data_IF_321349311373
#
_entry.id   IF_321349311373
#
_cell.length_a   1.000
_cell.length_b   1.000
_cell.length_c   1.000
_cell.angle_alpha   90.00
_cell.angle_beta   90.00
_cell.angle_gamma   90.00
#
_symmetry.space_group_name_H-M   'P 1'
#
loop_
_entity.id
_entity.type
_entity.pdbx_description
1 polymer ?
#
# COMPACT_ATOMS: atom_id res chain seq x y z
N UNK A 1 16.12 18.91 -6.60
CA UNK A 1 17.03 19.33 -7.84
C UNK A 1 16.29 19.72 -8.87
N UNK A 2 16.47 20.40 -9.71
CA UNK A 2 16.05 20.58 -11.12
C UNK A 2 17.11 20.99 -11.99
N UNK A 3 16.99 19.79 -12.97
CA UNK A 3 18.19 19.55 -14.06
C UNK A 3 17.36 20.20 -15.75
N UNK A 4 17.95 20.81 -16.09
CA UNK A 4 17.34 21.73 -17.52
C UNK A 4 18.09 20.52 -18.53
N UNK A 5 17.19 19.80 -19.46
CA UNK A 5 17.32 18.86 -20.21
C UNK A 5 17.19 19.59 -21.55
N UNK A 6 18.13 18.98 -22.86
CA UNK A 6 17.50 19.61 -24.17
C UNK A 6 16.99 18.56 -24.56
N UNK A 7 15.23 18.93 -25.19
CA UNK A 7 14.29 17.92 -25.72
C UNK A 7 14.44 18.31 -27.22
N UNK A 8 13.98 17.34 -28.10
CA UNK A 8 13.54 17.99 -29.46
C UNK A 8 11.83 17.46 -29.33
N UNK A 9 11.27 18.85 -29.86
CA UNK A 9 9.96 18.35 -30.57
C UNK A 9 10.40 17.57 -32.30
N UNK A 10 9.19 16.90 -32.25
CA UNK A 10 9.42 16.13 -34.00
C UNK A 10 7.83 16.04 -34.51
N UNK A 11 7.62 15.49 -35.24
CA UNK A 11 6.20 15.43 -35.57
C UNK A 11 5.60 13.96 -35.52
N UNK A 12 6.84 13.14 -35.32
CA UNK A 12 6.35 12.09 -34.13
C UNK A 12 6.51 11.91 -32.74
N UNK A 13 6.67 13.22 -32.17
CA UNK A 13 6.94 13.31 -30.93
C UNK A 13 7.74 14.22 -30.02
N UNK A 14 8.11 13.48 -28.89
CA UNK A 14 8.83 14.64 -27.94
C UNK A 14 10.11 13.08 -27.68
N UNK A 15 11.17 13.79 -28.04
CA UNK A 15 12.58 12.78 -28.21
C UNK A 15 13.18 13.24 -26.83
N UNK A 16 13.52 12.28 -26.03
CA UNK A 16 14.34 12.73 -24.81
C UNK A 16 15.37 11.88 -24.63
N UNK A 17 16.92 12.23 -24.64
CA UNK A 17 17.80 11.79 -24.38
C UNK A 17 18.54 10.62 -23.86
N UNK A 18 18.92 9.59 -23.82
CA UNK A 18 18.14 8.41 -23.11
C UNK A 18 19.39 8.57 -21.64
N UNK A 19 20.52 9.24 -22.33
CA UNK A 19 21.38 9.58 -20.87
C UNK A 19 21.00 10.48 -19.80
N UNK A 20 19.32 11.55 -20.25
CA UNK A 20 19.26 12.18 -19.31
C UNK A 20 17.91 11.19 -18.38
N UNK A 21 17.60 10.57 -18.22
CA UNK A 21 16.92 9.27 -17.47
C UNK A 21 17.36 9.07 -16.26
N UNK A 22 18.92 8.59 -16.60
CA UNK A 22 20.06 8.46 -15.64
C UNK A 22 19.41 7.01 -15.22
N UNK A 23 19.77 6.29 -13.92
CA UNK A 23 18.51 5.03 -13.74
C UNK A 23 17.54 4.84 -13.92
N UNK A 24 16.92 5.57 -14.71
CA UNK A 24 15.56 5.07 -15.31
C UNK A 24 15.26 4.84 -16.26
N UNK A 25 16.46 4.39 -16.88
CA UNK A 25 16.60 3.63 -18.03
C UNK A 25 16.02 2.37 -17.90
N UNK A 26 16.07 1.56 -16.81
CA UNK A 26 16.06 0.11 -16.61
C UNK A 26 14.90 -0.08 -16.07
N UNK A 27 13.98 1.27 -15.88
CA UNK A 27 12.60 1.02 -15.71
C UNK A 27 11.23 0.66 -16.83
N UNK A 28 10.47 0.29 -16.81
CA UNK A 28 9.22 0.86 -17.35
C UNK A 28 9.00 2.06 -16.87
N UNK A 29 8.38 2.87 -18.18
CA UNK A 29 7.98 4.50 -17.77
C UNK A 29 7.16 4.90 -18.09
N UNK A 30 6.40 5.60 -17.54
CA UNK A 30 4.39 6.32 -17.72
C UNK A 30 4.50 7.59 -17.93
N UNK A 31 3.90 8.26 -18.71
CA UNK A 31 3.78 9.46 -19.46
C UNK A 31 2.41 9.88 -18.88
N UNK A 32 2.87 10.90 -17.44
CA UNK A 32 1.11 11.25 -17.31
C UNK A 32 0.98 12.86 -17.57
N UNK A 33 -0.65 13.45 -18.30
CA UNK A 33 -0.34 14.76 -18.47
C UNK A 33 -1.35 15.35 -17.39
N UNK A 34 -1.14 16.72 -16.71
CA UNK A 34 -1.13 17.29 -15.46
C UNK A 34 -1.63 18.68 -16.27
N UNK A 35 -2.08 19.42 -15.88
CA UNK A 35 -3.18 20.45 -16.16
C UNK A 35 -1.68 21.84 -17.40
N UNK A 36 -0.53 21.70 -17.01
CA UNK A 36 0.39 22.38 -17.88
C UNK A 36 1.75 21.91 -18.31
N UNK A 37 1.97 20.29 -17.92
CA UNK A 37 2.92 19.25 -18.19
C UNK A 37 2.53 18.41 -18.64
N UNK A 38 3.45 17.55 -19.28
CA UNK A 38 3.79 16.04 -19.25
C UNK A 38 4.72 15.96 -18.32
N UNK A 39 4.19 14.39 -17.50
CA UNK A 39 5.22 14.09 -16.14
C UNK A 39 5.77 12.71 -16.61
N UNK A 40 6.93 12.18 -16.60
CA UNK A 40 7.52 11.17 -17.13
C UNK A 40 8.09 10.75 -16.08
N UNK A 41 7.72 9.69 -15.64
CA UNK A 41 7.88 8.84 -14.20
C UNK A 41 7.93 7.64 -14.52
N UNK A 42 8.81 6.85 -13.31
CA UNK A 42 9.13 4.86 -13.35
C UNK A 42 7.75 4.70 -13.16
N UNK A 43 6.56 3.93 -13.65
CA UNK A 43 5.44 3.28 -13.31
C UNK A 43 5.58 2.63 -12.65
N UNK A 44 4.71 2.45 -11.30
CA UNK A 44 4.53 2.22 -9.77
C UNK A 44 4.81 0.63 -10.21
N UNK A 45 5.32 0.05 -9.36
CA UNK A 45 5.24 -1.40 -8.64
C UNK A 45 3.75 -1.47 -7.95
N UNK A 46 3.35 -2.60 -8.24
CA UNK A 46 1.66 -2.63 -7.67
C UNK A 46 1.68 -2.58 -5.84
N UNK A 47 3.15 -2.96 -5.04
CA UNK A 47 3.44 -2.53 -4.18
C UNK A 47 4.01 -1.57 -3.96
N UNK A 48 4.70 -0.16 -4.40
CA UNK A 48 4.46 1.09 -4.58
C UNK A 48 3.52 1.41 -4.67
N UNK A 49 2.38 1.29 -5.64
CA UNK A 49 1.03 2.07 -5.46
C UNK A 49 0.19 1.47 -3.99
N UNK A 50 0.49 0.46 -3.91
CA UNK A 50 -0.09 0.29 -2.40
C UNK A 50 0.46 1.04 -1.19
N UNK A 51 1.28 1.49 -0.93
CA UNK A 51 2.39 2.48 -0.25
C UNK A 51 1.83 3.75 -0.65
N UNK A 52 2.07 3.73 -1.61
CA UNK A 52 1.41 5.42 -2.22
C UNK A 52 0.11 5.58 -1.50
N UNK A 53 -0.93 4.60 -1.95
CA UNK A 53 -2.56 5.05 -1.55
C UNK A 53 -2.24 5.47 0.28
N UNK A 54 -1.66 4.67 0.52
CA UNK A 54 -1.62 4.29 2.57
C UNK A 54 -1.28 5.99 3.05
N UNK A 55 -0.20 6.57 2.08
CA UNK A 55 0.25 7.32 2.21
C UNK A 55 -0.37 8.80 2.53
N UNK A 56 -0.87 8.75 0.65
CA UNK A 56 -2.22 10.16 0.49
C UNK A 56 -3.29 9.62 1.66
N UNK A 57 -3.72 8.54 2.31
CA UNK A 57 -5.17 8.31 2.95
C UNK A 57 -4.35 8.75 4.15
N UNK A 58 -3.22 8.80 4.54
CA UNK A 58 -2.67 8.98 6.14
C UNK A 58 -2.68 10.81 5.82
N UNK A 59 -1.82 11.28 4.91
CA UNK A 59 -1.69 12.84 5.20
C UNK A 59 -3.51 13.15 4.87
N UNK A 60 -4.15 12.86 4.45
CA UNK A 60 -5.40 13.16 4.33
C UNK A 60 -6.33 12.79 5.62
N UNK A 61 -5.74 12.37 6.89
CA UNK A 61 -6.38 11.84 7.86
C UNK A 61 -7.54 10.78 7.61
N UNK A 62 -7.46 9.88 6.38
CA UNK A 62 -8.60 9.13 6.05
C UNK A 62 -8.27 7.61 6.32
N UNK A 63 -6.57 7.98 6.93
CA UNK A 63 -6.12 6.80 7.53
C UNK A 63 -5.49 6.56 8.78
N UNK A 64 -5.70 6.36 10.05
CA UNK A 64 -5.19 6.78 11.05
C UNK A 64 -4.31 5.47 11.36
N UNK A 65 -3.25 5.35 12.58
CA UNK A 65 -2.73 4.61 12.89
C UNK A 65 -2.94 4.49 14.20
N UNK A 66 -3.73 3.54 14.44
CA UNK A 66 -4.20 3.41 16.09
C UNK A 66 -3.39 2.89 16.97
N UNK A 67 -3.47 3.77 18.45
CA UNK A 67 -2.17 4.02 19.26
C UNK A 67 -2.92 3.40 20.88
N UNK A 68 -3.53 2.00 19.97
CA UNK A 68 -3.87 0.53 20.96
C UNK A 68 -2.52 -0.22 21.16
N UNK A 69 -2.68 -1.02 22.56
CA UNK A 69 -1.58 -2.19 22.42
C UNK A 69 -2.10 -2.81 21.76
N UNK A 70 -1.23 -3.50 20.42
CA UNK A 70 -1.16 -4.51 19.79
C UNK A 70 -1.20 -6.15 20.26
N UNK A 71 -2.38 -6.74 20.96
CA UNK A 71 -2.48 -7.98 21.69
C UNK A 71 -1.29 -9.12 20.86
N UNK A 72 -0.88 -9.60 22.21
CA UNK A 72 0.24 -10.33 21.64
C UNK A 72 -0.02 -11.31 20.69
N UNK A 73 1.09 -12.18 20.05
CA UNK A 73 0.26 -13.29 18.94
C UNK A 73 -0.13 -14.49 20.15
N UNK A 74 -1.07 -15.16 19.35
CA UNK A 74 -1.88 -16.05 19.92
C UNK A 74 -0.77 -17.70 19.72
N UNK A 75 -0.42 -18.12 21.04
CA UNK A 75 0.08 -19.41 20.38
C UNK A 75 -0.43 -20.46 19.60
N UNK A 76 0.63 -21.04 18.81
CA UNK A 76 -0.11 -22.28 17.73
C UNK A 76 -1.03 -23.32 18.29
N UNK A 77 -0.72 -23.62 19.30
CA UNK A 77 -1.90 -24.48 20.62
C UNK A 77 -2.85 -23.73 20.97
N UNK A 78 -2.84 -22.57 21.37
CA UNK A 78 -4.22 -21.65 21.71
C UNK A 78 -5.29 -21.24 20.18
N UNK A 79 -4.04 -21.13 19.74
CA UNK A 79 -5.00 -20.91 17.98
C UNK A 79 -5.58 -22.25 17.32
N UNK A 80 -4.98 -23.59 17.89
CA UNK A 80 -5.68 -24.70 17.63
C UNK A 80 -6.85 -25.16 18.61
N UNK A 81 -6.95 -24.91 19.31
CA UNK A 81 -7.82 -24.92 20.57
C UNK A 81 -9.24 -23.62 20.20
N UNK A 82 -8.81 -22.47 20.19
CA UNK A 82 -9.73 -21.56 19.17
C UNK A 82 -10.33 -21.90 18.31
N UNK A 83 -9.66 -22.34 17.08
CA UNK A 83 -10.40 -22.90 15.83
C UNK A 83 -10.89 -24.11 16.00
N UNK A 84 -10.99 -25.03 17.13
CA UNK A 84 -12.16 -26.39 17.31
C UNK A 84 -13.01 -25.88 18.25
N UNK A 85 -13.13 -24.67 19.03
CA UNK A 85 -14.05 -23.85 19.47
C UNK A 85 -15.44 -23.81 18.85
N UNK A 86 -14.93 -22.55 17.95
CA UNK A 86 -14.96 -21.71 17.11
C UNK A 86 -15.87 -22.39 15.72
N UNK A 87 -15.54 -23.79 15.58
CA UNK A 87 -15.93 -24.36 14.36
C UNK A 87 -17.41 -25.29 14.63
N UNK A 88 -17.55 -25.52 15.89
CA UNK A 88 -19.12 -26.10 16.63
C UNK A 88 -20.66 -25.40 16.10
N UNK A 89 -20.45 -24.54 15.05
CA UNK A 89 -21.35 -23.86 14.73
C UNK A 89 -22.69 -22.91 15.61
N UNK A 90 -21.88 -22.96 16.76
CA UNK A 90 -22.56 -21.83 17.87
C UNK A 90 -22.44 -20.21 17.47
N UNK A 91 -23.34 -19.52 17.45
CA UNK A 91 -23.06 -18.08 17.44
C UNK A 91 -22.06 -17.77 18.18
N UNK A 92 -21.52 -16.84 17.61
CA UNK A 92 -20.04 -16.31 17.94
C UNK A 92 -20.22 -15.69 19.49
N UNK A 93 -21.35 -14.34 19.56
CA UNK A 93 -21.81 -14.13 20.91
C UNK A 93 -22.33 -14.68 21.67
N UNK A 94 -22.75 -15.81 22.05
CA UNK A 94 -22.59 -17.21 23.13
C UNK A 94 -21.43 -17.58 23.25
N UNK A 95 -20.14 -17.61 22.28
CA UNK A 95 -19.19 -18.37 22.36
C UNK A 95 -18.40 -17.44 23.11
N UNK A 96 -18.61 -15.84 23.32
CA UNK A 96 -17.67 -14.82 23.62
C UNK A 96 -18.55 -14.93 25.17
N UNK A 97 -19.91 -14.89 25.56
CA UNK A 97 -20.71 -14.87 26.89
C UNK A 97 -20.21 -15.80 27.77
N UNK A 98 -19.81 -17.23 27.28
CA UNK A 98 -19.21 -18.14 28.25
C UNK A 98 -17.91 -18.11 28.50
N UNK A 99 -16.88 -17.85 27.56
CA UNK A 99 -15.63 -17.19 27.70
C UNK A 99 -15.59 -16.27 29.06
N UNK A 100 -16.85 -15.72 28.60
CA UNK A 100 -16.19 -14.55 29.74
C UNK A 100 -16.53 -14.72 31.17
N UNK A 101 -17.39 -15.61 31.28
CA UNK A 101 -17.97 -16.31 32.44
C UNK A 101 -17.18 -17.69 33.21
N UNK A 102 -16.34 -17.97 32.02
CA UNK A 102 -15.18 -18.81 33.08
C UNK A 102 -14.23 -18.42 33.19
N UNK A 103 -14.39 -17.39 32.93
CA UNK A 103 -12.99 -16.46 33.65
C UNK A 103 -13.23 -15.14 34.97
N UNK A 104 -14.44 -15.34 35.17
CA UNK A 104 -14.90 -14.96 35.99
C UNK A 104 -14.70 -15.39 37.57
#
# INVERSE_FOLDING_TARGET
MTTTLAVQMTPQGLLIPRAALGGWYTKELEAVWEKHKIVIRPRPTPADARSQVQRVLRTAGMLYEPHWETPPPVSPEERARLAKKLAQGQPLSEIIIADREDRA
#
